data_IF_433602713837
#
_entry.id   IF_433602713837
#
_cell.length_a   1.000
_cell.length_b   1.000
_cell.length_c   1.000
_cell.angle_alpha   90.00
_cell.angle_beta   90.00
_cell.angle_gamma   90.00
#
_symmetry.space_group_name_H-M   'P 1'
#
loop_
_entity.id
_entity.type
_entity.pdbx_description
1 polymer ?
#
# COMPACT_ATOMS: atom_id res chain seq x y z
N UNK A 1 30.62 58.04 -18.49
CA UNK A 1 29.47 58.71 -19.84
C UNK A 1 28.57 58.58 -19.07
N UNK A 2 27.97 60.14 -18.67
CA UNK A 2 26.47 60.21 -17.43
C UNK A 2 25.75 60.17 -18.67
N UNK A 3 25.06 60.32 -18.94
CA UNK A 3 23.32 60.59 -19.81
C UNK A 3 22.11 61.12 -18.89
N UNK A 4 22.12 62.12 -18.73
CA UNK A 4 20.93 62.91 -18.30
C UNK A 4 19.56 63.24 -18.96
N UNK A 5 18.36 62.31 -18.41
CA UNK A 5 16.53 63.33 -19.01
C UNK A 5 16.33 63.26 -20.28
N UNK A 6 15.23 63.63 -20.38
CA UNK A 6 14.12 63.69 -19.50
C UNK A 6 12.76 63.22 -19.78
N UNK A 7 11.63 63.69 -18.93
CA UNK A 7 10.33 63.57 -19.09
C UNK A 7 9.21 62.25 -19.15
N UNK A 8 8.16 62.32 -18.03
CA UNK A 8 7.13 63.03 -17.79
C UNK A 8 6.04 62.25 -18.09
N UNK A 9 5.69 61.12 -17.88
CA UNK A 9 3.77 61.19 -17.97
C UNK A 9 2.83 60.18 -17.22
N UNK A 10 1.95 61.00 -16.51
CA UNK A 10 1.01 60.81 -15.61
C UNK A 10 0.36 59.35 -14.97
N UNK A 11 0.87 58.89 -14.30
CA UNK A 11 -0.31 57.48 -13.63
C UNK A 11 -1.21 58.14 -12.84
N UNK A 12 -2.78 58.08 -12.89
CA UNK A 12 -3.74 58.29 -12.83
C UNK A 12 -4.14 57.32 -11.36
N UNK A 13 -4.03 58.10 -10.07
CA UNK A 13 -4.73 57.54 -8.64
C UNK A 13 -6.56 57.01 -9.56
N UNK A 14 -6.58 56.48 -8.98
CA UNK A 14 -8.05 55.77 -9.00
C UNK A 14 -8.29 55.01 -7.22
N UNK A 15 -8.77 56.73 -7.08
CA UNK A 15 -9.82 55.84 -5.58
C UNK A 15 -10.70 54.94 -6.26
N UNK A 16 -10.89 53.65 -6.20
CA UNK A 16 -11.62 52.96 -6.13
C UNK A 16 -11.80 52.54 -4.21
N UNK A 17 -12.89 53.43 -3.92
CA UNK A 17 -13.61 52.38 -2.84
C UNK A 17 -13.92 51.30 -2.50
N UNK A 18 -12.81 50.63 -1.78
CA UNK A 18 -13.50 49.08 -1.30
C UNK A 18 -14.55 49.32 -0.51
N UNK A 19 -15.57 49.35 -0.42
CA UNK A 19 -17.02 49.53 -0.12
C UNK A 19 -17.17 47.78 0.29
N UNK A 20 -16.75 47.15 1.61
CA UNK A 20 -17.12 47.03 2.73
C UNK A 20 -18.08 45.21 1.61
N UNK A 21 -17.34 44.12 1.55
CA UNK A 21 -17.29 43.06 1.40
C UNK A 21 -16.76 41.79 2.49
N UNK A 22 -16.81 42.25 3.83
CA UNK A 22 -15.88 41.65 4.20
C UNK A 22 -17.15 40.62 5.52
N UNK A 23 -18.01 39.73 4.66
CA UNK A 23 -18.95 38.93 5.97
C UNK A 23 -19.68 37.87 5.00
N UNK A 24 -19.40 37.58 3.77
CA UNK A 24 -19.84 36.72 3.05
C UNK A 24 -18.59 35.82 2.61
N UNK A 25 -17.25 36.11 2.87
CA UNK A 25 -16.34 35.49 2.33
C UNK A 25 -15.38 34.65 3.43
N UNK A 26 -15.89 35.15 4.67
CA UNK A 26 -15.21 34.40 5.58
C UNK A 26 -16.40 32.91 5.55
N UNK A 27 -17.20 33.16 5.84
CA UNK A 27 -18.47 32.01 5.87
C UNK A 27 -18.36 31.04 4.47
N UNK A 28 -17.67 31.07 3.41
CA UNK A 28 -17.71 30.03 2.13
C UNK A 28 -16.41 29.48 2.91
N UNK A 29 -15.62 29.83 3.02
CA UNK A 29 -14.13 29.36 2.95
C UNK A 29 -14.45 28.52 4.36
N UNK A 30 -14.56 28.58 5.33
CA UNK A 30 -15.03 27.65 6.40
C UNK A 30 -16.07 26.48 5.94
N UNK A 31 -16.93 26.61 4.71
CA UNK A 31 -17.93 25.29 4.56
C UNK A 31 -17.11 24.51 3.31
N UNK A 32 -16.18 24.91 2.68
CA UNK A 32 -15.02 24.80 1.75
C UNK A 32 -14.37 23.59 2.36
N UNK A 33 -14.13 24.12 3.78
CA UNK A 33 -13.09 23.31 4.29
C UNK A 33 -13.74 22.02 4.89
N UNK A 34 -15.37 22.27 5.45
CA UNK A 34 -15.78 21.30 6.06
C UNK A 34 -15.75 20.06 4.76
N UNK A 35 -16.59 20.54 3.94
CA UNK A 35 -17.11 19.46 2.65
C UNK A 35 -16.19 18.42 2.44
N UNK A 36 -14.38 19.26 2.34
CA UNK A 36 -13.44 18.98 1.69
C UNK A 36 -12.62 18.08 2.60
N UNK A 37 -12.91 18.27 4.52
CA UNK A 37 -12.53 17.24 5.19
C UNK A 37 -13.43 15.95 5.47
N UNK A 38 -14.79 16.14 5.11
CA UNK A 38 -15.81 14.59 4.72
C UNK A 38 -15.34 14.14 3.97
N UNK A 39 -15.13 14.39 2.34
CA UNK A 39 -14.67 13.87 1.33
C UNK A 39 -13.28 13.40 1.29
N UNK A 40 -12.29 13.42 2.64
CA UNK A 40 -11.43 13.66 2.69
C UNK A 40 -11.48 12.12 3.71
N UNK A 41 -12.25 12.09 4.47
CA UNK A 41 -12.26 11.09 5.66
C UNK A 41 -13.16 9.91 4.96
N UNK A 42 -14.27 9.70 3.87
CA UNK A 42 -14.63 8.96 3.16
C UNK A 42 -14.08 8.11 2.44
N UNK A 43 -12.63 9.45 1.43
CA UNK A 43 -11.71 8.60 0.75
C UNK A 43 -10.73 7.84 1.21
N UNK A 44 -10.74 8.26 2.68
CA UNK A 44 -9.52 7.69 3.81
C UNK A 44 -10.25 5.98 3.85
N UNK A 45 -11.67 5.95 4.25
CA UNK A 45 -12.19 5.15 4.71
C UNK A 45 -12.23 3.97 3.85
N UNK A 46 -12.57 4.13 2.26
CA UNK A 46 -12.47 3.70 1.14
C UNK A 46 -11.49 3.02 1.04
N UNK A 47 -10.12 3.98 1.14
CA UNK A 47 -8.41 3.29 1.17
C UNK A 47 -8.36 2.11 2.42
N UNK A 48 -9.11 1.89 3.21
CA UNK A 48 -8.66 1.30 4.57
C UNK A 48 -9.21 0.42 4.43
N UNK A 49 -10.72 0.22 3.68
CA UNK A 49 -11.43 -1.20 3.51
C UNK A 49 -10.22 -2.06 2.46
N UNK A 50 -10.50 -0.86 1.25
CA UNK A 50 -9.39 -1.47 0.00
C UNK A 50 -8.07 -2.45 0.85
N UNK A 51 -7.43 -1.57 1.60
CA UNK A 51 -5.93 -2.58 2.16
C UNK A 51 -6.50 -3.60 2.79
N UNK A 52 -7.14 -3.45 3.72
CA UNK A 52 -7.74 -4.50 4.41
C UNK A 52 -8.65 -5.87 3.46
N UNK A 53 -9.17 -5.95 2.27
CA UNK A 53 -9.20 -6.76 1.87
C UNK A 53 -8.10 -7.29 0.97
N UNK A 54 -7.57 -6.12 0.41
CA UNK A 54 -6.29 -7.02 0.13
C UNK A 54 -5.23 -7.32 0.43
N UNK A 55 -4.91 -7.29 2.00
CA UNK A 55 -4.13 -8.34 3.33
C UNK A 55 -4.73 -9.51 3.43
N UNK A 56 -6.18 -9.84 3.18
CA UNK A 56 -7.22 -11.01 3.40
C UNK A 56 -6.82 -11.68 2.47
N UNK A 57 -6.48 -11.28 1.25
CA UNK A 57 -6.56 -11.94 -0.16
C UNK A 57 -4.96 -11.84 -0.16
N UNK A 58 -4.13 -11.87 0.12
CA UNK A 58 -2.49 -11.62 0.04
C UNK A 58 -2.37 -13.20 0.99
N UNK A 59 -3.00 -12.73 2.75
CA UNK A 59 -2.71 -14.04 3.34
C UNK A 59 -3.04 -15.44 2.81
N UNK A 60 -4.47 -15.07 2.11
CA UNK A 60 -5.10 -16.65 1.05
C UNK A 60 -3.96 -17.29 0.16
N UNK A 61 -3.44 -16.08 -0.55
CA UNK A 61 -2.76 -16.57 -1.57
C UNK A 61 -0.76 -17.13 -1.10
N UNK A 62 -0.81 -16.17 -0.08
CA UNK A 62 0.52 -17.30 0.60
C UNK A 62 -0.04 -18.63 1.28
N UNK A 63 -1.14 -18.93 2.05
CA UNK A 63 -1.49 -19.62 2.05
C UNK A 63 -1.40 -21.00 1.35
N UNK A 64 -2.19 -20.78 -0.14
CA UNK A 64 -1.86 -21.64 -1.47
C UNK A 64 -0.44 -21.75 -1.84
N UNK A 65 0.35 -20.88 -1.85
CA UNK A 65 1.46 -20.85 -2.24
C UNK A 65 2.20 -21.85 -1.61
N UNK A 66 2.39 -21.80 -0.09
CA UNK A 66 3.04 -23.06 0.76
C UNK A 66 2.54 -24.51 0.31
N UNK A 67 1.25 -24.14 0.35
CA UNK A 67 0.22 -25.87 0.28
C UNK A 67 0.92 -26.31 -1.02
N UNK A 68 1.29 -25.34 -2.19
CA UNK A 68 1.44 -25.96 -3.97
C UNK A 68 3.45 -26.55 -3.28
N UNK A 69 3.70 -25.40 -2.70
CA UNK A 69 5.52 -25.49 -2.53
C UNK A 69 5.76 -27.38 -2.19
N UNK A 70 4.62 -27.67 -0.83
CA UNK A 70 4.90 -28.65 -0.10
C UNK A 70 4.49 -29.85 -1.56
N UNK A 71 3.95 -29.87 -2.51
CA UNK A 71 3.70 -30.66 -3.16
C UNK A 71 4.77 -30.95 -4.28
N UNK A 72 5.47 -29.31 -5.02
CA UNK A 72 6.63 -29.46 -5.54
C UNK A 72 7.90 -30.37 -4.69
N UNK A 73 8.09 -30.78 -3.30
CA UNK A 73 8.54 -31.37 -3.01
C UNK A 73 8.53 -32.82 -3.18
N UNK A 74 7.29 -33.18 -3.57
CA UNK A 74 7.00 -34.63 -4.04
C UNK A 74 7.74 -35.42 -5.02
N UNK A 75 8.05 -34.47 -6.00
CA UNK A 75 8.82 -34.54 -7.14
C UNK A 75 10.18 -33.94 -7.83
N UNK A 76 11.16 -34.77 -6.86
CA UNK A 76 12.46 -34.00 -6.87
C UNK A 76 12.48 -32.83 -6.44
N UNK A 77 11.88 -31.91 -6.03
CA UNK A 77 11.93 -30.20 -5.05
C UNK A 77 12.44 -30.12 -4.03
N UNK A 78 12.87 -28.92 -3.83
CA UNK A 78 12.83 -28.42 -2.40
C UNK A 78 11.57 -27.83 -2.04
N UNK A 79 10.98 -28.24 -1.08
CA UNK A 79 9.41 -27.42 -0.34
C UNK A 79 9.55 -26.66 0.53
N UNK A 80 8.72 -25.71 0.80
CA UNK A 80 8.44 -24.94 2.04
C UNK A 80 7.31 -25.28 3.03
N UNK A 81 7.64 -25.37 4.10
CA UNK A 81 6.93 -26.09 5.24
C UNK A 81 5.67 -25.03 5.78
N UNK A 82 4.66 -25.27 5.53
CA UNK A 82 3.62 -24.30 5.73
C UNK A 82 3.73 -24.00 7.46
N UNK A 83 3.78 -24.39 8.60
CA UNK A 83 3.59 -24.15 9.60
C UNK A 83 5.23 -23.53 9.71
N UNK A 84 6.73 -23.65 9.53
CA UNK A 84 7.68 -23.11 10.54
C UNK A 84 8.23 -22.54 8.55
N UNK A 85 8.27 -22.49 7.79
CA UNK A 85 8.43 -22.10 6.30
C UNK A 85 10.04 -22.67 5.78
N UNK A 86 10.31 -23.83 6.91
CA UNK A 86 11.31 -24.84 6.96
C UNK A 86 11.82 -25.56 5.46
N UNK A 87 12.63 -26.02 5.29
CA UNK A 87 12.79 -26.77 3.64
C UNK A 87 12.34 -28.30 4.19
N UNK A 88 11.59 -28.35 3.12
CA UNK A 88 10.72 -29.67 2.95
C UNK A 88 11.60 -30.51 1.78
N UNK A 89 11.91 -31.35 2.09
CA UNK A 89 12.87 -32.65 1.21
C UNK A 89 12.58 -33.96 1.01
N UNK A 90 12.68 -34.28 0.29
CA UNK A 90 12.78 -36.29 0.28
C UNK A 90 13.62 -36.79 0.51
N UNK A 91 13.60 -37.70 1.87
CA UNK A 91 14.50 -38.76 2.12
C UNK A 91 14.49 -39.78 1.42
N UNK A 92 15.14 -40.59 1.07
CA UNK A 92 15.30 -42.17 0.60
C UNK A 92 16.59 -43.08 0.97
N UNK A 93 16.17 -43.22 2.47
CA UNK A 93 17.50 -44.31 2.92
C UNK A 93 17.34 -45.31 2.72
N UNK A 94 18.48 -46.17 2.23
CA UNK A 94 18.72 -47.26 1.65
C UNK A 94 18.28 -48.56 2.27
N UNK A 95 17.42 -48.47 3.41
CA UNK A 95 17.04 -49.62 3.94
C UNK A 95 15.69 -49.13 4.62
N UNK A 96 14.58 -48.05 4.15
CA UNK A 96 13.46 -47.10 4.97
C UNK A 96 12.66 -47.04 3.97
N UNK A 97 11.52 -47.31 3.81
CA UNK A 97 10.69 -46.33 3.10
C UNK A 97 10.88 -44.77 2.49
N UNK A 98 10.64 -44.14 1.97
CA UNK A 98 11.43 -42.82 1.20
C UNK A 98 9.99 -42.12 1.93
N UNK A 99 10.07 -40.76 2.34
CA UNK A 99 9.15 -39.70 2.86
C UNK A 99 9.85 -38.36 2.81
N UNK A 100 8.78 -37.79 2.19
CA UNK A 100 9.03 -36.24 2.94
C UNK A 100 9.13 -35.47 4.21
N UNK A 101 9.99 -35.02 4.36
CA UNK A 101 9.92 -34.25 5.69
C UNK A 101 10.37 -32.92 5.76
N UNK A 102 10.47 -32.15 6.48
CA UNK A 102 11.05 -30.27 6.99
C UNK A 102 11.83 -31.12 8.18
N UNK A 103 12.65 -30.37 7.68
CA UNK A 103 14.26 -30.27 8.38
C UNK A 103 13.66 -30.07 9.50
N UNK A 104 13.36 -28.84 9.40
CA UNK A 104 13.18 -27.81 10.94
C UNK A 104 12.06 -27.97 11.69
N UNK A 105 10.98 -28.27 11.50
CA UNK A 105 10.24 -29.00 12.48
C UNK A 105 10.00 -30.43 12.44
N UNK A 106 10.47 -31.36 11.70
CA UNK A 106 9.91 -32.27 11.82
C UNK A 106 8.99 -33.29 10.86
N UNK A 107 7.91 -31.99 10.80
CA UNK A 107 6.75 -32.67 10.23
C UNK A 107 6.89 -33.56 9.07
N UNK A 108 6.22 -34.72 8.69
CA UNK A 108 6.27 -35.43 7.62
C UNK A 108 5.11 -35.27 7.00
N UNK A 109 5.26 -35.38 5.81
CA UNK A 109 4.07 -35.15 5.06
C UNK A 109 3.94 -36.00 4.25
N UNK A 110 4.48 -36.81 3.75
CA UNK A 110 4.33 -38.02 3.00
C UNK A 110 5.31 -39.26 3.08
N UNK A 111 4.63 -40.28 3.14
CA UNK A 111 5.40 -41.87 3.55
C UNK A 111 5.42 -42.70 2.37
N UNK A 112 6.58 -43.07 1.70
CA UNK A 112 6.06 -44.20 0.73
C UNK A 112 6.44 -45.57 1.22
#
# INVERSE_FOLDING_TARGET
MTNDGPTDEEEITVETEESVETSEAETSEAVLDVESVEDREQSLEELQETVEEQNERIEELEGLLLDLSTRVADGDGTGVCPDCNGPVVKKNPLFRRARVECTQCGRTFHEY
#
